data_IF_587353279297
#
_entry.id   IF_587353279297
#
_cell.length_a   1.000
_cell.length_b   1.000
_cell.length_c   1.000
_cell.angle_alpha   90.00
_cell.angle_beta   90.00
_cell.angle_gamma   90.00
#
_symmetry.space_group_name_H-M   'P 1'
#
loop_
_entity.id
_entity.type
_entity.pdbx_description
1 polymer ?
#
# COMPACT_ATOMS: atom_id res chain seq x y z
N UNK A 1 -2.19 -14.22 0.72
CA UNK A 1 -0.99 -14.90 1.39
C UNK A 1 0.20 -13.64 0.72
N UNK A 2 1.04 -13.94 1.87
CA UNK A 2 2.50 -12.82 1.17
C UNK A 2 3.53 -13.63 2.19
N UNK A 3 4.59 -14.15 1.17
CA UNK A 3 5.91 -14.80 2.18
C UNK A 3 6.50 -13.73 1.84
N UNK A 4 7.35 -13.58 3.30
CA UNK A 4 8.53 -12.60 3.76
C UNK A 4 9.62 -14.00 4.16
N UNK A 5 10.47 -13.25 2.60
CA UNK A 5 11.87 -14.35 2.62
C UNK A 5 12.95 -14.21 3.22
N UNK A 6 13.53 -14.56 4.54
CA UNK A 6 14.42 -14.27 4.70
C UNK A 6 15.71 -15.05 4.12
N UNK A 7 16.60 -13.70 3.71
CA UNK A 7 17.77 -14.18 2.96
C UNK A 7 19.08 -14.14 3.43
N UNK A 8 18.93 -13.85 4.78
CA UNK A 8 20.46 -13.94 5.70
C UNK A 8 21.19 -15.11 5.73
N UNK A 9 20.48 -16.66 5.69
CA UNK A 9 21.13 -17.78 5.71
C UNK A 9 20.32 -17.92 4.50
N UNK A 10 21.03 -18.47 3.70
CA UNK A 10 20.34 -19.11 1.76
C UNK A 10 21.08 -20.27 2.24
N UNK A 11 21.03 -21.23 2.81
CA UNK A 11 20.94 -22.31 3.36
C UNK A 11 20.14 -22.74 3.85
N UNK A 12 19.23 -22.07 4.97
CA UNK A 12 18.57 -22.46 5.34
C UNK A 12 17.63 -21.24 6.10
N UNK A 13 16.95 -20.87 4.78
CA UNK A 13 15.59 -19.62 4.10
C UNK A 13 14.59 -20.19 5.56
N UNK A 14 14.89 -18.71 6.38
CA UNK A 14 13.19 -18.58 6.96
C UNK A 14 11.97 -18.11 6.66
N UNK A 15 11.22 -18.42 6.57
CA UNK A 15 9.92 -18.08 5.40
C UNK A 15 8.76 -17.74 6.58
N UNK A 16 8.14 -16.47 6.86
CA UNK A 16 6.68 -16.33 7.75
C UNK A 16 5.85 -16.22 5.83
N UNK A 17 4.98 -16.61 6.61
CA UNK A 17 3.96 -17.01 5.98
C UNK A 17 2.65 -15.79 6.31
N UNK A 18 2.41 -14.44 5.84
CA UNK A 18 1.23 -13.67 6.62
C UNK A 18 -0.24 -13.77 5.40
N UNK A 19 -0.67 -14.30 6.87
CA UNK A 19 -2.54 -14.16 5.83
C UNK A 19 -2.21 -12.28 5.07
N UNK A 20 -2.92 -12.25 4.08
CA UNK A 20 -3.41 -11.13 3.49
C UNK A 20 -4.65 -11.71 2.29
N UNK A 21 -5.41 -10.49 2.23
CA UNK A 21 -6.79 -10.87 1.28
C UNK A 21 -6.13 -11.05 -0.12
N UNK A 22 -7.06 -11.79 -0.62
CA UNK A 22 -6.79 -11.99 -2.67
C UNK A 22 -6.67 -11.86 -3.37
N UNK A 23 -6.17 -11.83 -4.58
CA UNK A 23 -6.09 -11.13 -5.48
C UNK A 23 -5.10 -9.92 -5.14
N UNK A 24 -3.87 -10.24 -4.62
CA UNK A 24 -2.30 -9.29 -4.30
C UNK A 24 -1.60 -9.06 -5.95
N UNK A 25 -1.00 -7.92 -5.98
CA UNK A 25 -0.84 -7.72 -7.65
C UNK A 25 0.34 -7.14 -7.49
N UNK A 26 0.20 -5.59 -7.24
CA UNK A 26 1.80 -4.68 -7.59
C UNK A 26 1.51 -3.73 -6.04
N UNK A 27 2.57 -3.07 -5.71
CA UNK A 27 2.76 -2.28 -4.78
C UNK A 27 4.22 -2.10 -4.71
N UNK A 28 4.74 -0.89 -3.31
CA UNK A 28 5.80 -0.57 -3.48
C UNK A 28 6.49 -0.04 -1.81
N UNK A 29 7.18 -0.04 -1.58
CA UNK A 29 7.09 1.23 -0.05
C UNK A 29 7.07 2.22 0.16
N UNK A 30 6.63 2.46 1.34
CA UNK A 30 6.28 3.74 1.78
C UNK A 30 8.19 4.68 2.04
N UNK A 31 8.19 5.68 1.96
CA UNK A 31 9.33 6.74 2.16
C UNK A 31 10.08 6.39 2.97
N UNK A 32 9.94 5.61 4.21
CA UNK A 32 10.51 4.82 4.94
C UNK A 32 11.54 3.81 4.58
N UNK A 33 11.01 3.00 3.33
CA UNK A 33 11.09 1.49 2.92
C UNK A 33 11.34 0.72 4.34
N UNK A 34 9.89 0.56 5.11
CA UNK A 34 9.81 -0.20 6.33
C UNK A 34 8.22 -0.92 5.84
N UNK A 35 7.29 -0.19 5.33
CA UNK A 35 6.20 -0.56 4.84
C UNK A 35 5.79 -0.75 3.44
N UNK A 36 5.47 -1.94 3.26
CA UNK A 36 5.25 -2.29 1.87
C UNK A 36 3.67 -2.19 1.81
N UNK A 37 3.08 -1.79 0.56
CA UNK A 37 1.78 -1.15 0.74
C UNK A 37 1.52 -1.88 -0.56
N UNK A 38 0.51 -2.57 -0.90
CA UNK A 38 -0.03 -3.67 -2.41
C UNK A 38 -1.29 -4.00 -2.29
N UNK A 39 -1.37 -3.56 -3.63
CA UNK A 39 -3.08 -3.96 -3.85
C UNK A 39 -3.69 -4.94 -3.63
N UNK A 40 -4.54 -5.45 -3.34
CA UNK A 40 -5.47 -6.59 -3.79
C UNK A 40 -6.51 -5.99 -4.83
N UNK A 41 -6.58 -5.87 -5.68
CA UNK A 41 -7.02 -5.11 -7.10
C UNK A 41 -8.33 -4.89 -6.91
N UNK A 42 -8.72 -6.87 -7.15
CA UNK A 42 -10.15 -7.04 -7.60
C UNK A 42 -11.09 -7.02 -6.15
N UNK A 43 -10.18 -6.57 -5.17
CA UNK A 43 -11.11 -6.37 -3.52
C UNK A 43 -10.86 -4.67 -3.28
N UNK A 44 -10.67 -3.92 -3.89
CA UNK A 44 -10.66 -2.63 -4.14
C UNK A 44 -9.93 -2.40 -2.64
N UNK A 45 -8.81 -3.11 -2.68
CA UNK A 45 -7.91 -2.82 -1.11
C UNK A 45 -6.77 -2.81 -1.13
N UNK A 46 -5.91 -2.06 -0.68
CA UNK A 46 -4.58 -1.80 -0.46
C UNK A 46 -4.36 -2.89 1.04
N UNK A 47 -3.26 -3.64 1.01
CA UNK A 47 -2.89 -4.22 2.17
C UNK A 47 -1.35 -3.56 2.81
N UNK A 48 -1.03 -3.42 3.81
CA UNK A 48 0.07 -3.04 4.41
C UNK A 48 0.79 -3.87 5.25
N UNK A 49 2.45 -4.32 4.98
CA UNK A 49 3.12 -5.04 5.71
C UNK A 49 4.15 -4.37 6.39
N UNK A 50 4.39 -4.57 7.95
CA UNK A 50 5.41 -3.96 8.20
C UNK A 50 6.89 -4.97 7.67
N UNK A 51 7.54 -4.91 6.82
CA UNK A 51 8.64 -5.60 6.59
C UNK A 51 9.73 -6.31 7.59
N UNK A 52 9.56 -5.00 8.90
CA UNK A 52 10.51 -5.24 9.94
C UNK A 52 10.06 -6.38 10.89
N UNK A 53 8.72 -6.29 10.59
CA UNK A 53 7.88 -7.75 11.79
C UNK A 53 7.37 -8.47 11.01
N UNK A 54 7.85 -8.70 9.70
CA UNK A 54 7.10 -9.59 9.00
C UNK A 54 5.29 -9.58 9.10
N UNK A 55 4.47 -8.55 9.54
CA UNK A 55 3.00 -8.82 10.12
C UNK A 55 2.31 -7.60 8.74
N UNK A 56 0.93 -8.19 8.95
CA UNK A 56 0.13 -7.62 8.11
C UNK A 56 -0.47 -6.25 8.98
N UNK A 57 -0.41 -5.08 9.03
CA UNK A 57 -0.33 -4.22 9.70
C UNK A 57 -1.63 -3.53 9.40
N UNK A 58 -2.03 -3.65 8.46
CA UNK A 58 -3.64 -3.27 7.94
C UNK A 58 -4.32 -3.22 6.40
N UNK A 59 -5.24 -3.69 6.03
CA UNK A 59 -6.23 -3.80 5.14
C UNK A 59 -6.93 -2.24 4.84
N UNK A 60 -6.68 -1.76 3.96
CA UNK A 60 -7.56 -0.45 4.08
C UNK A 60 -7.92 -0.09 2.76
N UNK A 61 -9.75 -0.12 2.58
CA UNK A 61 -10.30 0.44 1.68
C UNK A 61 -9.78 1.67 0.63
N UNK A 62 -9.94 1.46 -0.58
CA UNK A 62 -9.33 2.10 -1.49
C UNK A 62 -10.39 3.78 -2.04
N UNK A 63 -11.59 3.50 -1.30
CA UNK A 63 -12.72 4.04 -2.00
C UNK A 63 -13.10 4.40 -3.37
N UNK A 64 -11.88 3.62 -4.14
CA UNK A 64 -12.27 3.72 -5.47
C UNK A 64 -12.00 2.20 -6.12
N UNK A 65 -12.21 2.05 -7.31
CA UNK A 65 -12.23 0.47 -7.94
C UNK A 65 -10.65 -0.19 -8.70
N UNK A 66 -11.09 -1.11 -8.58
CA UNK A 66 -9.42 -2.11 -9.13
C UNK A 66 -7.63 -1.03 -8.91
N UNK A 67 -7.55 -0.69 -7.58
CA UNK A 67 -6.17 -0.02 -7.41
C UNK A 67 -5.10 -0.81 -7.98
N UNK A 68 -4.31 0.18 -8.55
CA UNK A 68 -3.55 -0.39 -9.23
C UNK A 68 -2.08 0.62 -9.41
N UNK A 69 -1.39 0.44 -8.57
CA UNK A 69 -0.40 1.07 -8.28
C UNK A 69 0.92 2.02 -9.05
N UNK A 70 1.19 0.16 -9.68
CA UNK A 70 2.61 -0.01 -10.13
C UNK A 70 3.47 -0.11 -8.21
N UNK A 71 4.22 1.29 -8.30
CA UNK A 71 5.44 0.89 -6.76
C UNK A 71 4.66 2.26 -6.43
N UNK A 72 3.29 3.12 -6.79
CA UNK A 72 2.95 4.08 -6.11
C UNK A 72 4.07 5.02 -5.94
N UNK A 73 3.22 6.05 -5.41
CA UNK A 73 4.39 7.83 -5.45
C UNK A 73 4.23 8.01 -3.81
N UNK A 74 5.22 8.55 -3.35
CA UNK A 74 5.36 8.81 -1.90
C UNK A 74 5.49 10.72 -1.84
N UNK A 75 4.81 10.89 -1.29
CA UNK A 75 4.29 12.23 -1.01
C UNK A 75 4.45 12.53 0.60
N UNK A 76 4.69 14.06 0.73
CA UNK A 76 4.31 14.72 1.92
C UNK A 76 3.48 15.88 1.80
N UNK A 77 2.28 15.00 1.83
CA UNK A 77 1.17 16.22 2.27
C UNK A 77 1.10 17.34 3.10
N UNK A 78 1.24 18.66 2.96
CA UNK A 78 1.20 19.94 3.60
C UNK A 78 0.31 19.61 5.30
N UNK A 79 -0.57 18.83 4.68
CA UNK A 79 -1.69 18.97 5.95
C UNK A 79 -1.83 17.53 6.70
N UNK A 80 -1.32 16.55 6.11
CA UNK A 80 -1.51 14.80 6.33
C UNK A 80 -0.01 14.43 7.19
N UNK A 81 0.85 15.34 6.64
CA UNK A 81 2.19 14.56 6.60
C UNK A 81 2.95 13.43 5.55
N UNK A 82 3.13 12.08 5.71
CA UNK A 82 3.95 11.03 4.44
C UNK A 82 2.75 10.28 4.38
N UNK A 83 2.00 10.49 2.85
CA UNK A 83 1.63 9.79 2.24
C UNK A 83 1.93 9.05 1.44
N UNK A 84 1.28 7.75 0.79
CA UNK A 84 1.57 6.92 -0.02
C UNK A 84 0.20 6.85 -1.47
N UNK A 85 0.47 6.72 -3.12
CA UNK A 85 -0.67 7.49 -3.65
C UNK A 85 -0.80 5.90 -4.36
N UNK A 86 -1.77 5.45 -4.57
CA UNK A 86 -2.46 4.55 -5.88
C UNK A 86 -3.60 5.38 -6.48
N UNK A 87 -3.54 4.78 -8.04
CA UNK A 87 -4.47 5.55 -8.64
C UNK A 87 -5.58 4.04 -9.05
N UNK A 88 -6.23 4.30 -10.07
CA UNK A 88 -7.07 3.08 -10.28
C UNK A 88 -7.51 3.10 -11.73
N UNK A 89 -7.79 1.93 -11.90
CA UNK A 89 -8.13 1.60 -13.00
C UNK A 89 -10.07 1.47 -13.36
N UNK A 90 -10.35 1.11 -12.75
CA UNK A 90 -12.11 1.12 -12.79
C UNK A 90 -12.78 2.52 -12.35
N UNK A 91 -11.94 3.34 -11.53
CA UNK A 91 -13.07 4.79 -11.73
C UNK A 91 -11.64 5.72 -12.49
N UNK A 92 -11.81 7.41 -12.19
CA UNK A 92 -10.93 8.42 -12.26
C UNK A 92 -9.87 8.56 -10.96
N UNK A 93 -10.51 8.02 -9.70
CA UNK A 93 -9.95 8.44 -8.41
C UNK A 93 -8.38 8.24 -7.79
N UNK A 94 -7.56 8.96 -7.50
CA UNK A 94 -6.32 8.77 -6.83
C UNK A 94 -6.58 8.75 -5.59
N UNK A 95 -6.28 7.91 -4.26
CA UNK A 95 -6.20 7.31 -3.01
C UNK A 95 -5.02 7.89 -2.42
N UNK A 96 -5.07 8.86 -1.39
CA UNK A 96 -3.60 9.04 -0.83
C UNK A 96 -3.86 8.23 0.42
N UNK A 97 -2.91 7.75 0.74
CA UNK A 97 -2.95 6.86 1.99
C UNK A 97 -1.42 7.59 3.40
N UNK A 98 -2.44 7.65 4.31
CA UNK A 98 -1.49 8.12 5.18
C UNK A 98 -0.43 6.85 6.29
N UNK A 99 0.66 7.05 5.90
CA UNK A 99 2.47 5.71 6.18
C UNK A 99 2.79 6.51 7.10
N UNK A 100 2.26 7.48 8.19
CA UNK A 100 3.56 7.25 9.40
C UNK A 100 2.72 7.46 10.63
N UNK A 101 2.75 6.26 11.19
CA UNK A 101 2.34 5.81 12.61
C UNK A 101 2.78 5.97 14.09
N UNK A 102 4.20 6.92 13.70
CA UNK A 102 4.72 7.50 14.62
C UNK A 102 4.86 8.91 14.74
N UNK A 103 5.07 9.55 13.61
CA UNK A 103 4.84 10.78 13.54
C UNK A 103 3.02 11.40 13.54
N UNK A 104 1.97 11.12 12.72
CA UNK A 104 1.30 10.96 12.13
C UNK A 104 0.07 10.27 12.46
N UNK A 105 -0.22 9.38 13.82
CA UNK A 105 -0.94 8.18 13.77
C UNK A 105 -2.30 8.09 13.52
N UNK A 106 -3.27 9.67 14.11
CA UNK A 106 -4.49 9.51 13.02
C UNK A 106 -4.91 9.90 12.28
N UNK A 107 -3.58 9.36 11.25
CA UNK A 107 -3.67 9.73 9.86
C UNK A 107 -3.01 8.30 9.05
N UNK A 108 -2.78 7.11 10.08
CA UNK A 108 -1.78 6.39 9.46
C UNK A 108 -2.60 5.26 9.06
N UNK A 109 -2.66 4.36 7.58
CA UNK A 109 -2.98 3.21 7.56
C UNK A 109 -4.75 4.09 7.00
N UNK A 110 -5.17 4.89 6.92
CA UNK A 110 -6.60 5.74 6.39
C UNK A 110 -6.36 6.09 5.07
N UNK A 111 -7.32 6.09 4.04
CA UNK A 111 -7.48 6.89 3.20
C UNK A 111 -7.89 8.74 3.90
N UNK A 112 -6.83 9.46 3.31
CA UNK A 112 -6.82 10.48 4.18
C UNK A 112 -7.28 11.97 2.97
N UNK A 113 -7.52 11.43 1.62
CA UNK A 113 -7.68 12.23 0.48
C UNK A 113 -7.96 11.61 -0.50
N UNK A 114 -8.87 11.89 -1.38
CA UNK A 114 -9.49 11.50 -2.53
C UNK A 114 -8.97 12.79 -3.75
N UNK A 115 -8.41 12.67 -5.18
CA UNK A 115 -8.13 13.24 -5.75
C UNK A 115 -8.47 12.58 -6.93
N UNK A 116 -8.95 13.69 -8.34
CA UNK A 116 -9.64 13.04 -9.05
C UNK A 116 -8.82 13.56 -10.76
N UNK A 117 -8.61 12.59 -11.29
CA UNK A 117 -7.62 12.63 -12.51
C UNK A 117 -8.25 12.22 -14.12
N UNK A 118 -7.88 12.62 -15.48
CA UNK A 118 -7.98 12.20 -16.45
C UNK A 118 -8.99 11.09 -16.85
N UNK A 119 -9.27 10.16 -15.74
CA UNK A 119 -10.12 9.44 -15.94
C UNK A 119 -9.31 7.64 -15.38
N UNK A 120 -10.18 6.70 -15.45
CA UNK A 120 -9.94 5.50 -15.46
C UNK A 120 -9.28 4.98 -16.62
N UNK A 121 -8.14 3.59 -16.20
CA UNK A 121 -7.23 3.00 -17.12
C UNK A 121 -6.17 3.36 -16.65
N UNK A 122 -5.86 4.00 -15.66
CA UNK A 122 -4.08 4.72 -15.44
C UNK A 122 -3.42 3.36 -14.95
N UNK A 123 -2.53 2.93 -15.39
CA UNK A 123 -1.66 2.14 -15.09
C UNK A 123 -0.79 2.47 -13.71
N UNK A 124 -0.61 3.50 -13.77
CA UNK A 124 0.53 3.70 -12.66
C UNK A 124 0.04 5.71 -12.60
N UNK A 125 0.66 6.03 -11.17
CA UNK A 125 0.52 7.15 -11.09
C UNK A 125 1.66 8.41 -11.21
#
# INVERSE_FOLDING_TARGET
>A
KILMVDYSDIRNLKVTEIEAERFLHDGGLDSTKRYFLTAANARNRVAVIDTKTSALVAMVDTDGLTPHPGRGANLDHPVYGPVWATSHLGDDTVALIGTDPEGRPEHAWTVVQQLYALGGGSLFV
#
